data_IF_162893861504
#
_entry.id   IF_162893861504
#
_cell.length_a   1.000
_cell.length_b   1.000
_cell.length_c   1.000
_cell.angle_alpha   90.00
_cell.angle_beta   90.00
_cell.angle_gamma   90.00
#
_symmetry.space_group_name_H-M   'P 1'
#
loop_
_entity.id
_entity.type
_entity.pdbx_description
1 polymer ?
#
# COMPACT_ATOMS: atom_id res chain seq x y z
N UNK A 1 0.39 1.87 0.02
CA UNK A 1 -0.31 0.88 -0.66
C UNK A 1 0.37 -0.58 0.51
N UNK A 2 1.46 -0.89 0.69
CA UNK A 2 2.23 -2.09 1.09
C UNK A 2 1.76 -2.24 2.38
N UNK A 3 1.64 -1.70 3.60
CA UNK A 3 0.81 -1.73 4.68
C UNK A 3 -0.52 -2.11 4.81
N UNK A 4 -1.46 -1.02 3.65
CA UNK A 4 -2.63 -1.39 4.03
C UNK A 4 -2.61 -3.02 3.65
N UNK A 5 -2.36 -2.84 2.58
CA UNK A 5 -2.61 -4.68 1.69
C UNK A 5 -2.08 -5.64 2.42
N UNK A 6 -1.03 -5.82 3.49
CA UNK A 6 -0.33 -6.20 4.51
C UNK A 6 -1.19 -6.68 5.36
N UNK A 7 -1.67 -5.63 6.05
CA UNK A 7 -2.91 -5.33 7.55
C UNK A 7 -4.19 -6.22 6.31
N UNK A 8 -5.18 -5.80 5.37
CA UNK A 8 -6.02 -6.83 4.99
C UNK A 8 -5.95 -8.09 4.48
N UNK A 9 -4.83 -8.30 4.38
CA UNK A 9 -3.82 -9.87 4.39
C UNK A 9 -4.30 -10.56 5.35
N UNK A 10 -3.62 -10.14 7.00
CA UNK A 10 -3.41 -10.59 7.87
C UNK A 10 -5.32 -10.71 8.86
N UNK A 11 -5.83 -9.93 8.31
CA UNK A 11 -6.64 -9.70 8.98
C UNK A 11 -8.12 -10.92 8.51
N UNK A 12 -7.78 -10.76 6.66
CA UNK A 12 -8.71 -11.95 5.97
C UNK A 12 -8.64 -13.47 6.39
N UNK A 13 -6.96 -13.42 6.42
CA UNK A 13 -6.42 -15.09 6.84
C UNK A 13 -4.93 -15.05 7.68
N UNK A 14 -5.86 -14.67 9.05
CA UNK A 14 -4.48 -14.76 10.25
C UNK A 14 -3.39 -15.95 10.20
N UNK A 15 -3.32 -17.11 9.28
CA UNK A 15 -2.70 -18.01 9.37
C UNK A 15 -1.61 -17.47 8.07
N UNK A 16 -1.21 -16.33 7.57
CA UNK A 16 -0.50 -15.67 7.08
C UNK A 16 0.48 -15.54 7.77
N UNK A 17 1.88 -15.60 7.16
CA UNK A 17 3.41 -15.08 7.76
C UNK A 17 3.78 -14.32 6.76
N UNK A 18 3.68 -12.73 7.03
CA UNK A 18 3.31 -11.55 6.36
C UNK A 18 4.96 -10.84 6.52
N UNK A 19 5.52 -10.42 5.38
CA UNK A 19 6.87 -9.13 6.37
C UNK A 19 6.05 -8.01 5.12
N UNK A 20 7.19 -7.21 5.55
CA UNK A 20 7.07 -5.94 4.89
C UNK A 20 8.72 -5.55 4.73
N UNK A 21 8.93 -5.64 3.77
CA UNK A 21 10.28 -5.02 3.14
C UNK A 21 10.65 -3.36 2.99
N UNK A 22 10.94 -2.79 3.62
CA UNK A 22 10.91 -1.62 3.20
C UNK A 22 12.84 -0.96 3.66
N UNK A 23 12.86 -0.48 2.46
CA UNK A 23 14.44 -0.11 1.83
C UNK A 23 14.99 1.44 2.96
N UNK A 24 14.18 1.75 3.44
CA UNK A 24 14.06 2.87 4.40
C UNK A 24 14.70 2.21 5.50
N UNK A 25 15.34 3.74 6.44
CA UNK A 25 15.49 3.40 8.07
C UNK A 25 13.91 3.72 8.50
N UNK A 26 12.89 4.11 7.83
CA UNK A 26 11.96 4.65 8.26
C UNK A 26 10.43 3.63 7.72
N UNK A 27 9.52 3.89 8.30
CA UNK A 27 8.67 3.26 7.12
C UNK A 27 7.61 4.30 6.94
N UNK A 28 6.57 4.44 5.95
CA UNK A 28 5.72 5.62 5.92
C UNK A 28 6.01 6.93 5.21
N UNK A 29 7.43 7.38 4.98
CA UNK A 29 7.34 8.42 4.15
C UNK A 29 7.21 9.08 3.31
N UNK A 30 6.59 8.93 2.69
CA UNK A 30 5.72 9.44 1.34
C UNK A 30 4.33 10.00 2.32
N UNK A 31 3.65 8.87 3.37
CA UNK A 31 2.26 9.23 3.87
C UNK A 31 2.47 10.20 4.73
N UNK A 32 4.15 10.48 5.20
CA UNK A 32 4.61 11.54 6.12
C UNK A 32 4.47 13.06 5.68
N UNK A 33 4.75 13.01 4.45
CA UNK A 33 4.80 14.32 4.19
C UNK A 33 3.39 14.66 3.08
N UNK A 34 2.97 13.78 2.57
CA UNK A 34 1.05 14.02 2.43
C UNK A 34 0.41 14.96 2.58
N UNK A 35 -0.23 15.67 1.85
CA UNK A 35 -1.29 16.26 2.19
C UNK A 35 -0.17 17.69 2.99
N UNK A 36 0.73 17.78 2.79
CA UNK A 36 1.42 19.18 3.75
C UNK A 36 1.42 18.50 5.31
N UNK A 37 2.28 17.22 5.39
CA UNK A 37 2.18 16.41 6.32
C UNK A 37 0.77 16.10 7.28
N UNK A 38 -0.66 16.64 7.05
CA UNK A 38 -1.41 16.01 6.89
C UNK A 38 -2.55 14.80 6.70
N UNK A 39 -1.44 13.88 5.89
CA UNK A 39 -2.08 13.20 4.63
C UNK A 39 -3.28 13.09 4.49
N UNK A 40 -3.60 13.64 3.42
CA UNK A 40 -5.35 13.58 2.48
C UNK A 40 -5.20 12.30 2.27
N UNK A 41 -6.66 11.70 2.87
CA UNK A 41 -6.93 10.09 2.68
C UNK A 41 -7.25 9.59 1.41
N UNK A 42 -8.08 10.39 1.08
CA UNK A 42 -9.16 10.14 0.07
C UNK A 42 -9.96 11.42 -0.51
N UNK A 43 -11.12 11.31 -1.25
CA UNK A 43 -11.67 12.80 -1.30
C UNK A 43 -13.35 12.24 -1.15
N UNK A 44 -14.04 12.82 -0.80
CA UNK A 44 -15.52 12.42 -0.15
C UNK A 44 -16.33 12.65 -1.26
N UNK A 45 -16.47 11.67 -2.48
CA UNK A 45 -17.13 11.48 -3.42
C UNK A 45 -17.14 10.12 -3.35
N UNK A 46 -18.15 9.53 -3.09
CA UNK A 46 -18.48 8.11 -2.70
C UNK A 46 -19.48 6.98 -3.79
N UNK A 47 -19.69 7.82 -5.35
CA UNK A 47 -20.21 7.31 -6.52
C UNK A 47 -18.54 6.89 -7.08
N UNK A 48 -18.56 5.61 -7.52
CA UNK A 48 -17.69 5.48 -8.19
C UNK A 48 -17.56 5.81 -9.59
N UNK A 49 -18.04 5.87 -10.19
CA UNK A 49 -18.45 6.53 -11.65
C UNK A 49 -17.82 8.62 -11.68
N UNK A 50 -18.40 8.83 -10.26
CA UNK A 50 -17.58 10.02 -10.09
C UNK A 50 -16.78 10.20 -9.33
N UNK A 51 -15.96 9.29 -8.98
CA UNK A 51 -14.64 9.26 -8.26
C UNK A 51 -13.40 9.00 -9.31
N UNK A 52 -13.84 8.51 -10.56
CA UNK A 52 -13.01 7.99 -11.49
C UNK A 52 -12.80 8.87 -12.17
N UNK A 53 -13.39 10.47 -12.64
CA UNK A 53 -13.26 11.23 -13.07
C UNK A 53 -12.12 12.03 -12.69
N UNK A 54 -11.97 11.70 -11.54
CA UNK A 54 -10.46 12.69 -10.70
C UNK A 54 -9.44 11.66 -11.11
N UNK A 55 -9.30 10.78 -11.61
CA UNK A 55 -8.20 10.07 -12.08
C UNK A 55 -7.72 10.62 -13.68
N UNK A 56 -7.18 11.53 -14.22
CA UNK A 56 -7.04 11.24 -15.52
C UNK A 56 -6.08 10.22 -16.43
N UNK A 57 -5.29 9.67 -15.52
CA UNK A 57 -4.64 8.30 -15.92
C UNK A 57 -5.26 7.01 -15.04
N UNK A 58 -5.84 5.90 -16.00
CA UNK A 58 -6.58 4.78 -15.66
C UNK A 58 -8.20 4.74 -14.68
N UNK A 59 -8.45 5.96 -15.45
CA UNK A 59 -9.92 5.75 -15.31
C UNK A 59 -11.10 4.88 -15.44
N UNK A 60 -10.68 4.21 -16.69
CA UNK A 60 -11.29 3.13 -16.80
C UNK A 60 -11.09 1.58 -16.24
N UNK A 61 -9.91 1.43 -15.98
CA UNK A 61 -8.71 0.26 -14.97
C UNK A 61 -9.74 0.72 -13.44
N UNK A 62 -9.66 1.68 -12.62
CA UNK A 62 -9.94 2.21 -11.57
C UNK A 62 -11.57 2.31 -11.38
N UNK A 63 -12.62 1.72 -12.33
CA UNK A 63 -13.65 1.72 -12.67
C UNK A 63 -14.27 0.68 -11.47
N UNK A 64 -14.14 -0.40 -11.98
CA UNK A 64 -13.87 -2.16 -11.22
C UNK A 64 -13.55 -1.80 -10.00
N UNK A 65 -12.10 -1.25 -9.87
CA UNK A 65 -12.02 -1.59 -8.44
C UNK A 65 -12.74 -0.88 -7.44
N UNK A 66 -13.13 0.72 -7.79
CA UNK A 66 -14.03 1.45 -6.92
C UNK A 66 -15.40 1.12 -6.77
N UNK A 67 -16.13 -0.04 -7.42
CA UNK A 67 -17.46 -0.41 -7.05
C UNK A 67 -16.82 -1.63 -6.02
N UNK A 68 -15.96 -1.85 -5.54
CA UNK A 68 -15.67 -2.86 -4.66
C UNK A 68 -14.65 -2.26 -3.52
N UNK A 69 -14.10 -1.13 -3.61
CA UNK A 69 -13.40 -0.38 -2.47
C UNK A 69 -13.33 1.04 -2.78
N UNK A 70 -14.22 2.04 -2.48
CA UNK A 70 -14.13 3.39 -2.74
C UNK A 70 -13.96 4.05 -1.58
N UNK A 71 -13.92 5.33 -1.59
CA UNK A 71 -14.18 6.46 -0.68
C UNK A 71 -14.84 6.10 0.65
N UNK A 72 -16.31 5.67 0.41
CA UNK A 72 -16.83 5.62 1.71
C UNK A 72 -15.99 4.36 2.46
N UNK A 73 -15.72 3.33 2.17
CA UNK A 73 -14.83 1.94 2.27
C UNK A 73 -13.29 2.59 3.06
N UNK A 74 -12.88 3.20 2.71
CA UNK A 74 -11.71 4.22 3.42
C UNK A 74 -11.95 4.65 4.44
N UNK A 75 -12.89 5.38 4.65
CA UNK A 75 -13.57 6.01 5.87
C UNK A 75 -13.59 5.01 6.62
N UNK A 76 -14.39 4.25 6.80
CA UNK A 76 -14.70 2.54 7.49
C UNK A 76 -13.60 2.38 8.05
N UNK A 77 -12.44 1.88 7.17
CA UNK A 77 -11.45 1.30 6.97
C UNK A 77 -10.72 1.76 8.60
N UNK A 78 -10.57 3.16 8.71
CA UNK A 78 -9.82 4.19 9.15
C UNK A 78 -10.60 4.28 10.09
N UNK A 79 -11.53 4.70 10.79
CA UNK A 79 -12.32 4.26 11.73
C UNK A 79 -12.48 3.23 12.15
N UNK A 80 -12.83 2.38 11.86
CA UNK A 80 -12.44 0.70 12.78
C UNK A 80 -11.23 0.58 12.80
N UNK A 81 -9.96 1.25 12.30
CA UNK A 81 -9.15 1.32 13.40
C UNK A 81 -8.53 2.59 14.08
N UNK A 82 -9.64 2.95 14.85
CA UNK A 82 -9.65 4.41 15.62
C UNK A 82 -9.35 5.15 15.57
N UNK A 83 -9.13 5.81 14.14
CA UNK A 83 -8.33 7.43 13.35
C UNK A 83 -10.05 7.46 12.88
N UNK A 84 -9.94 8.89 13.98
CA UNK A 84 -11.34 10.06 13.53
C UNK A 84 -10.91 10.77 12.20
N UNK A 85 -11.98 10.67 11.21
CA UNK A 85 -11.71 11.66 10.28
C UNK A 85 -12.23 12.58 10.34
N UNK A 86 -12.24 13.94 9.15
CA UNK A 86 -12.63 14.89 8.74
C UNK A 86 -13.04 15.43 7.60
N UNK A 87 -13.84 16.09 6.52
CA UNK A 87 -14.70 16.20 5.68
C UNK A 87 -13.64 17.70 5.57
N UNK A 88 -13.12 18.31 4.36
CA UNK A 88 -12.83 19.97 4.09
C UNK A 88 -13.71 20.31 3.49
N UNK A 89 -13.78 21.40 3.42
CA UNK A 89 -15.31 21.96 2.51
C UNK A 89 -14.96 21.86 1.38
N UNK A 90 -13.66 21.77 0.54
CA UNK A 90 -13.40 21.05 -0.57
C UNK A 90 -13.55 19.65 -0.93
N UNK A 91 -13.80 18.95 -0.13
CA UNK A 91 -14.18 17.20 -0.01
C UNK A 91 -12.96 16.33 0.22
N UNK A 92 -11.50 17.01 1.13
CA UNK A 92 -10.65 16.09 0.68
C UNK A 92 -10.52 15.91 2.59
N UNK A 93 -10.42 14.67 2.89
CA UNK A 93 -10.74 13.70 4.21
C UNK A 93 -9.49 13.84 4.74
N UNK A 94 -9.45 14.15 5.81
CA UNK A 94 -7.90 14.10 7.04
C UNK A 94 -8.36 13.71 7.91
N UNK A 95 -7.38 13.31 8.76
CA UNK A 95 -7.85 13.00 10.35
C UNK A 95 -7.81 14.18 11.25
N UNK A 96 -8.96 13.97 11.91
CA UNK A 96 -9.16 15.40 13.22
C UNK A 96 -8.14 15.83 13.39
N UNK A 97 -6.83 15.12 14.13
CA UNK A 97 -5.65 15.41 14.55
C UNK A 97 -4.72 16.78 13.48
N UNK A 98 -5.00 16.27 12.30
CA UNK A 98 -4.66 17.35 11.12
C UNK A 98 -2.88 17.00 10.93
N UNK A 99 -2.76 16.09 11.87
CA UNK A 99 -1.14 15.22 11.81
C UNK A 99 -1.19 14.15 10.77
N UNK A 100 -0.35 13.71 9.86
CA UNK A 100 0.02 12.39 9.32
C UNK A 100 0.15 11.63 9.78
N UNK A 101 1.19 11.97 11.20
CA UNK A 101 1.75 10.99 12.40
C UNK A 101 0.28 10.06 12.73
N UNK A 102 -0.82 10.49 13.01
CA UNK A 102 -1.98 9.44 13.31
C UNK A 102 -2.61 8.33 12.24
N UNK A 103 -1.85 8.47 11.18
CA UNK A 103 -1.79 7.55 10.07
C UNK A 103 -0.99 6.53 9.67
N UNK A 104 0.16 6.66 10.55
CA UNK A 104 1.66 6.43 10.29
C UNK A 104 1.43 5.22 11.47
N UNK A 105 0.87 6.23 13.25
CA UNK A 105 0.54 5.01 13.99
C UNK A 105 -0.43 4.11 13.73
N UNK A 106 -1.19 4.56 13.46
CA UNK A 106 -2.75 3.60 13.09
C UNK A 106 -1.55 2.07 11.88
N UNK A 107 -1.11 2.63 11.67
CA UNK A 107 -0.81 1.82 10.69
C UNK A 107 0.57 0.59 11.25
N UNK A 108 1.26 1.31 11.86
CA UNK A 108 2.04 0.44 13.25
C UNK A 108 1.72 -0.56 13.85
N UNK A 109 0.66 0.29 14.32
CA UNK A 109 0.15 -0.08 15.72
C UNK A 109 -0.59 -1.72 14.97
N UNK A 110 -1.47 -1.18 13.94
CA UNK A 110 -1.80 -2.68 13.70
C UNK A 110 -1.71 -3.72 12.51
N UNK A 111 0.19 -3.27 12.43
CA UNK A 111 0.86 -4.33 11.76
C UNK A 111 1.44 -4.88 13.19
N UNK A 112 1.82 -4.14 14.52
CA UNK A 112 2.16 -4.87 15.35
C UNK A 112 1.11 -6.41 16.41
N UNK A 113 -0.07 -5.57 16.13
CA UNK A 113 -0.95 -6.60 16.47
C UNK A 113 -1.63 -7.51 15.51
N UNK A 114 -1.35 -7.75 14.54
CA UNK A 114 -1.66 -8.50 13.62
C UNK A 114 -0.27 -9.68 13.66
N UNK A 115 0.72 -8.96 13.91
CA UNK A 115 2.41 -9.79 13.71
C UNK A 115 2.59 -10.23 12.55
N UNK A 116 2.86 -8.90 12.02
CA UNK A 116 3.54 -8.61 10.50
C UNK A 116 4.92 -8.09 10.60
N UNK A 117 5.99 -8.74 10.03
CA UNK A 117 7.54 -8.44 10.03
C UNK A 117 7.13 -6.99 9.81
N UNK A 118 7.87 -6.04 10.02
CA UNK A 118 8.20 -4.87 9.39
C UNK A 118 9.79 -4.71 9.30
N UNK A 119 10.32 -4.85 8.40
CA UNK A 119 12.17 -5.26 7.96
C UNK A 119 12.21 -3.74 7.35
N UNK A 120 13.23 -2.92 7.79
CA UNK A 120 13.26 -1.98 7.64
C UNK A 120 14.98 -2.03 6.56
N UNK A 121 15.72 -1.11 5.65
CA UNK A 121 17.01 -1.29 5.62
C UNK A 121 16.79 -2.32 4.63
N UNK A 122 15.79 -3.10 4.08
CA UNK A 122 15.62 -3.83 3.30
C UNK A 122 15.80 -3.23 2.11
N UNK A 123 16.90 -3.03 1.14
CA UNK A 123 17.20 -2.80 -0.32
C UNK A 123 16.92 -3.91 -1.20
N UNK A 124 15.69 -4.16 -1.93
CA UNK A 124 15.70 -5.41 -2.53
C UNK A 124 16.66 -5.25 -3.95
N UNK A 125 17.41 -6.06 -4.11
CA UNK A 125 18.62 -5.99 -5.55
C UNK A 125 18.00 -6.73 -6.86
N UNK A 126 17.53 -7.73 -6.20
CA UNK A 126 16.96 -9.14 -7.07
C UNK A 126 15.64 -9.40 -6.70
N UNK A 127 14.85 -10.19 -7.66
CA UNK A 127 13.28 -10.94 -7.53
C UNK A 127 13.62 -11.95 -8.16
N UNK A 128 13.37 -12.88 -8.19
CA UNK A 128 13.14 -13.95 -9.04
C UNK A 128 12.37 -15.53 -8.59
N UNK A 129 11.29 -16.35 -9.62
CA UNK A 129 11.08 -16.93 -9.10
C UNK A 129 11.57 -18.57 -9.77
N UNK A 130 11.89 -19.18 -8.77
CA UNK A 130 12.32 -20.54 -8.39
C UNK A 130 11.22 -21.82 -8.80
N UNK A 131 10.27 -22.32 -9.53
CA UNK A 131 9.29 -23.46 -9.27
C UNK A 131 8.25 -22.66 -8.57
N UNK A 132 7.69 -22.70 -7.73
CA UNK A 132 6.84 -22.09 -6.86
C UNK A 132 6.93 -21.46 -6.01
N UNK A 133 8.48 -20.35 -5.71
CA UNK A 133 8.57 -20.26 -4.75
C UNK A 133 9.43 -18.53 -4.79
N UNK A 134 9.28 -17.96 -4.59
CA UNK A 134 10.08 -16.44 -5.04
C UNK A 134 11.21 -16.05 -3.93
N UNK A 135 11.93 -15.70 -4.60
CA UNK A 135 12.98 -15.53 -3.98
C UNK A 135 13.60 -14.40 -4.66
N UNK A 136 13.89 -13.19 -3.18
CA UNK A 136 13.83 -11.98 -2.39
C UNK A 136 15.40 -11.95 -2.67
N UNK A 137 16.12 -11.09 -2.77
CA UNK A 137 18.01 -10.36 -2.29
C UNK A 137 17.67 -9.46 -2.15
N UNK A 138 18.37 -9.06 -1.02
CA UNK A 138 18.83 -8.17 -0.47
C UNK A 138 20.60 -7.88 0.32
N UNK A 139 21.28 -7.04 0.13
CA UNK A 139 22.26 -6.81 0.50
C UNK A 139 22.84 -8.32 1.61
N UNK A 140 21.76 -7.91 2.34
CA UNK A 140 22.47 -8.86 3.58
C UNK A 140 21.37 -10.46 3.71
N UNK A 141 20.48 -10.49 2.95
CA UNK A 141 19.65 -11.47 3.41
C UNK A 141 18.97 -12.13 1.84
N UNK A 142 18.36 -12.98 2.33
CA UNK A 142 17.63 -13.52 0.97
C UNK A 142 16.37 -13.91 1.84
N UNK A 143 15.07 -14.15 1.43
CA UNK A 143 13.84 -14.22 1.75
C UNK A 143 13.31 -14.99 0.68
N UNK A 144 12.27 -15.71 1.16
CA UNK A 144 11.38 -16.69 0.15
C UNK A 144 10.30 -16.87 0.77
N UNK A 145 9.37 -16.73 -0.09
CA UNK A 145 8.27 -16.52 -0.40
C UNK A 145 6.94 -17.34 -1.63
N UNK A 146 6.06 -17.51 -1.17
CA UNK A 146 4.82 -17.83 -1.99
C UNK A 146 4.22 -16.84 -3.08
N UNK A 147 4.20 -15.87 -2.33
CA UNK A 147 3.45 -14.49 -2.97
C UNK A 147 3.79 -13.27 -2.44
N UNK A 148 4.69 -12.25 -3.69
CA UNK A 148 4.97 -11.36 -3.55
C UNK A 148 3.82 -10.34 -3.95
N UNK A 149 3.78 -8.92 -3.31
CA UNK A 149 3.01 -7.66 -3.40
C UNK A 149 4.34 -6.70 -3.45
N UNK A 150 4.09 -5.97 -4.88
CA UNK A 150 5.21 -4.69 -5.23
C UNK A 150 4.14 -3.40 -5.16
N UNK A 151 4.58 -2.51 -3.74
CA UNK A 151 4.34 -1.54 -3.34
C UNK A 151 5.58 -0.56 -3.55
N UNK A 152 5.91 -0.91 -4.65
CA UNK A 152 7.20 0.47 -4.46
C UNK A 152 6.75 1.70 -4.78
N UNK A 153 6.25 1.87 -5.00
CA UNK A 153 5.92 3.45 -5.62
C UNK A 153 5.97 3.19 -7.29
N UNK A 154 7.07 4.53 -7.76
CA UNK A 154 7.84 4.97 -8.75
C UNK A 154 8.87 5.01 -8.75
N UNK A 155 9.29 4.13 -8.50
CA UNK A 155 10.81 3.34 -8.43
C UNK A 155 11.48 2.71 -9.77
N UNK A 156 12.23 3.40 -10.24
CA UNK A 156 12.69 3.05 -11.78
C UNK A 156 13.30 1.66 -11.81
N UNK A 157 14.20 1.92 -10.52
CA UNK A 157 15.33 0.27 -9.89
C UNK A 157 14.09 -1.06 -10.40
N UNK A 158 12.96 -0.85 -9.60
CA UNK A 158 11.85 -1.82 -9.73
C UNK A 158 11.13 -2.57 -10.96
N UNK A 159 11.12 -1.18 -11.62
CA UNK A 159 10.67 -0.81 -13.09
C UNK A 159 11.47 -2.12 -14.01
N UNK A 160 12.58 -1.76 -13.81
CA UNK A 160 13.60 -2.77 -14.97
C UNK A 160 13.83 -4.04 -14.16
N UNK A 161 14.07 -4.25 -13.16
CA UNK A 161 13.68 -5.72 -12.59
C UNK A 161 12.27 -6.15 -12.66
N UNK A 162 11.22 -5.80 -13.02
CA UNK A 162 9.98 -6.21 -13.55
C UNK A 162 10.28 -6.61 -15.05
N UNK A 163 10.63 -5.57 -15.63
CA UNK A 163 10.64 -6.01 -17.52
C UNK A 163 11.92 -7.12 -17.34
N UNK A 164 12.49 -7.77 -17.04
CA UNK A 164 13.49 -9.13 -16.61
C UNK A 164 12.31 -9.98 -16.42
N UNK A 165 11.30 -9.89 -15.67
CA UNK A 165 10.53 -10.60 -15.28
C UNK A 165 9.39 -11.06 -16.40
N UNK A 166 9.41 -9.91 -17.27
CA UNK A 166 7.79 -10.22 -18.61
C UNK A 166 7.93 -11.53 -18.89
N UNK A 167 8.92 -12.14 -18.74
CA UNK A 167 8.73 -13.87 -19.53
C UNK A 167 8.02 -14.64 -18.62
N UNK A 168 7.57 -14.13 -17.78
CA UNK A 168 7.01 -14.91 -16.76
C UNK A 168 5.55 -14.57 -16.18
N UNK A 169 5.31 -13.18 -16.30
CA UNK A 169 4.23 -12.30 -16.46
C UNK A 169 3.06 -12.02 -17.12
N UNK A 170 1.83 -12.46 -17.01
CA UNK A 170 1.20 -12.26 -18.51
C UNK A 170 0.16 -10.61 -18.95
N UNK A 171 1.00 -10.25 -17.89
CA UNK A 171 -0.01 -9.21 -18.00
C UNK A 171 1.67 -8.00 -18.06
N UNK A 172 1.81 -7.45 -19.42
CA UNK A 172 2.65 -6.16 -19.88
C UNK A 172 1.62 -4.96 -19.73
N UNK A 173 2.29 -4.23 -18.63
CA UNK A 173 2.07 -2.85 -18.64
C UNK A 173 1.95 -1.87 -20.05
N UNK A 174 0.88 -1.24 -20.60
CA UNK A 174 0.31 -1.10 -21.84
C UNK A 174 1.25 0.39 -21.11
#
# INVERSE_FOLDING_TARGET
>A
AGFFTAINCAENNPKLKIAILERGKSVLEKVRISGGGRCNLTHACFDPNELVQFYPRGKKELRGPFHQFCSGDTIEWFERHGVALKIEADGRLFPVSNSSQTIIDCFVEATKKLGIAVLTGQSVQSIFKSDNVWKIETPNEQYLCEKIILATGSNPKIWDMLQNLRYQCPFAPS
#
